data_IF_048601269054
#
_entry.id   IF_048601269054
#
_cell.length_a   1.000
_cell.length_b   1.000
_cell.length_c   1.000
_cell.angle_alpha   90.00
_cell.angle_beta   90.00
_cell.angle_gamma   90.00
#
_symmetry.space_group_name_H-M   'P 1'
#
loop_
_entity.id
_entity.type
_entity.pdbx_description
1 polymer ?
#
# COMPACT_ATOMS: atom_id res chain seq x y z
N UNK A 1 -3.15 31.15 22.14
CA UNK A 1 -2.67 29.41 22.22
C UNK A 1 -2.14 29.11 23.32
N UNK A 2 -3.10 28.65 24.16
CA UNK A 2 -2.94 28.06 25.29
C UNK A 2 -1.74 26.73 25.23
N UNK A 3 -1.00 26.85 26.55
CA UNK A 3 0.27 25.74 26.51
C UNK A 3 0.02 24.66 26.22
N UNK A 4 -1.23 24.12 26.40
CA UNK A 4 -1.71 22.85 26.54
C UNK A 4 -1.87 22.54 24.78
N UNK A 5 -1.94 23.18 23.89
CA UNK A 5 -2.63 23.28 22.04
C UNK A 5 -0.85 23.23 21.59
N UNK A 6 0.32 22.82 22.54
CA UNK A 6 1.76 22.87 21.83
C UNK A 6 1.86 21.33 21.75
N UNK A 7 2.09 20.57 23.07
CA UNK A 7 1.96 19.82 23.31
C UNK A 7 1.55 18.19 22.33
N UNK A 8 0.87 18.25 21.43
CA UNK A 8 0.01 17.51 20.69
C UNK A 8 0.03 17.81 19.35
N UNK A 9 1.40 18.41 19.38
CA UNK A 9 2.04 18.15 17.88
C UNK A 9 3.10 16.79 17.97
N UNK A 10 2.82 16.20 17.55
CA UNK A 10 4.03 14.67 17.07
C UNK A 10 5.52 15.62 16.65
N UNK A 11 6.32 15.66 17.71
CA UNK A 11 7.83 16.45 17.64
C UNK A 11 8.89 15.64 16.79
N UNK A 12 8.44 16.21 15.79
CA UNK A 12 9.65 15.62 14.58
C UNK A 12 10.77 15.70 15.05
N UNK A 13 11.19 14.68 15.49
CA UNK A 13 12.89 14.17 16.20
C UNK A 13 13.45 14.15 14.57
N UNK A 14 14.13 15.18 14.53
CA UNK A 14 15.21 15.62 13.55
C UNK A 14 16.99 15.04 14.16
N UNK A 15 17.84 13.94 13.16
CA UNK A 15 18.41 13.45 13.66
C UNK A 15 19.58 14.30 13.19
N UNK A 16 21.04 14.27 13.88
CA UNK A 16 22.30 15.67 13.51
C UNK A 16 22.70 15.19 12.29
N UNK A 17 22.24 13.95 11.47
CA UNK A 17 22.98 14.40 9.51
C UNK A 17 21.91 14.52 9.08
N UNK A 18 20.87 14.89 9.18
CA UNK A 18 19.54 15.12 8.60
C UNK A 18 18.66 14.31 7.60
N UNK A 19 19.15 13.13 8.09
CA UNK A 19 18.29 12.28 7.34
C UNK A 19 16.92 12.38 8.78
N UNK A 20 15.84 12.94 7.69
CA UNK A 20 14.24 12.93 7.97
C UNK A 20 13.89 11.34 8.09
N UNK A 21 13.39 11.15 9.52
CA UNK A 21 12.51 9.80 9.98
C UNK A 21 13.45 8.18 10.30
N UNK A 22 13.97 8.58 11.19
CA UNK A 22 15.09 7.29 12.28
C UNK A 22 13.59 5.82 12.00
N UNK A 23 12.40 5.98 12.11
CA UNK A 23 11.08 5.46 12.58
C UNK A 23 10.88 5.13 11.00
N UNK A 24 11.39 5.04 9.76
CA UNK A 24 11.39 4.49 8.22
C UNK A 24 12.39 3.65 8.33
N UNK A 25 13.61 3.73 8.53
CA UNK A 25 14.76 2.56 8.85
C UNK A 25 14.33 1.39 9.62
N UNK A 26 13.93 1.52 11.30
CA UNK A 26 13.65 0.65 12.21
C UNK A 26 12.34 0.29 11.90
N UNK A 27 11.63 0.53 11.78
CA UNK A 27 9.88 -0.37 11.73
C UNK A 27 9.46 -0.63 9.93
N UNK A 28 9.76 0.08 9.33
CA UNK A 28 9.60 -0.20 7.81
C UNK A 28 10.16 -0.95 7.38
N UNK A 29 9.93 -2.26 6.92
CA UNK A 29 10.69 -3.38 5.38
C UNK A 29 11.81 -2.65 4.36
N UNK A 30 12.51 -2.46 4.13
CA UNK A 30 12.83 -1.75 2.96
C UNK A 30 12.35 -1.77 1.68
N UNK A 31 12.02 -2.32 0.93
CA UNK A 31 10.90 -2.73 -0.10
C UNK A 31 9.86 -1.93 0.11
N UNK A 32 9.54 -1.52 1.13
CA UNK A 32 8.04 -0.50 0.85
C UNK A 32 8.38 0.96 1.33
N UNK A 33 9.47 1.01 2.13
CA UNK A 33 10.10 2.70 2.92
C UNK A 33 9.53 3.40 1.89
N UNK A 34 10.01 3.73 0.62
CA UNK A 34 9.52 4.74 -0.66
C UNK A 34 7.92 5.21 -0.41
N UNK A 35 7.19 4.14 -0.62
CA UNK A 35 5.98 3.79 -0.73
C UNK A 35 5.52 4.95 0.41
N UNK A 36 5.54 4.29 1.65
CA UNK A 36 5.44 4.88 2.78
C UNK A 36 5.40 5.96 3.19
N UNK A 37 7.09 6.61 2.80
CA UNK A 37 7.18 7.45 3.05
C UNK A 37 6.69 8.77 1.79
N UNK A 38 6.00 8.43 0.81
CA UNK A 38 5.06 9.13 -0.29
C UNK A 38 4.41 9.25 0.38
N UNK A 39 3.76 8.08 0.58
CA UNK A 39 2.00 8.65 1.49
C UNK A 39 2.34 9.72 2.75
N UNK A 40 3.15 9.38 3.82
CA UNK A 40 2.98 10.13 4.78
C UNK A 40 3.43 11.66 4.71
N UNK A 41 4.27 11.79 3.58
CA UNK A 41 4.88 12.98 3.42
C UNK A 41 3.60 14.05 2.68
N UNK A 42 2.75 13.16 2.42
CA UNK A 42 1.39 13.99 1.57
C UNK A 42 -0.17 13.60 2.30
N UNK A 43 0.47 13.43 3.49
CA UNK A 43 -0.84 13.49 4.42
C UNK A 43 -1.73 12.55 4.30
N UNK A 44 -1.22 11.09 4.36
CA UNK A 44 -1.91 9.83 3.95
C UNK A 44 -1.08 9.37 5.39
N UNK A 45 -2.26 9.24 6.55
CA UNK A 45 -1.66 7.94 7.46
C UNK A 45 -1.92 6.54 7.25
N UNK A 46 -0.74 6.07 7.89
CA UNK A 46 -0.38 4.79 7.28
C UNK A 46 -0.49 3.94 8.41
N UNK A 47 -1.34 3.43 8.66
CA UNK A 47 -1.36 2.16 10.13
C UNK A 47 -0.51 0.79 9.54
N UNK A 48 -0.61 -0.11 9.03
CA UNK A 48 1.02 -1.21 8.89
C UNK A 48 1.04 -1.20 7.56
N UNK A 49 2.31 -1.91 6.67
CA UNK A 49 2.74 -2.22 5.75
C UNK A 49 3.44 -3.39 5.66
N UNK A 50 3.32 -4.13 4.72
CA UNK A 50 4.33 -5.35 4.48
C UNK A 50 5.21 -5.19 3.28
N UNK A 51 6.45 -5.44 3.21
CA UNK A 51 7.34 -5.12 1.67
C UNK A 51 7.32 -6.76 0.99
N UNK A 52 6.87 -7.65 1.74
CA UNK A 52 6.19 -9.09 0.47
C UNK A 52 5.19 -8.96 -0.15
N UNK A 53 4.29 -8.64 0.40
CA UNK A 53 3.15 -8.74 -0.18
C UNK A 53 3.09 -7.18 -1.03
N UNK A 54 4.00 -6.22 -0.52
CA UNK A 54 3.62 -4.50 -1.88
C UNK A 54 2.11 -3.99 -1.20
N UNK A 55 1.99 -4.23 -0.02
CA UNK A 55 0.56 -3.69 0.44
C UNK A 55 0.84 -2.46 1.61
N UNK A 56 0.06 -1.26 1.81
CA UNK A 56 0.05 -0.86 2.58
C UNK A 56 -1.33 -0.18 2.98
N UNK A 57 -1.76 0.04 4.35
CA UNK A 57 -3.15 -0.07 4.68
C UNK A 57 -2.49 1.23 5.57
N UNK A 58 -3.59 2.14 4.81
CA UNK A 58 -3.79 3.56 5.35
C UNK A 58 -5.25 3.92 5.74
N UNK A 59 -5.29 4.72 7.20
CA UNK A 59 -6.75 5.31 7.46
C UNK A 59 -7.46 5.61 6.60
N UNK A 60 -8.67 5.13 6.78
CA UNK A 60 -9.83 5.23 6.18
C UNK A 60 -9.91 6.94 5.68
N UNK A 61 -10.05 7.35 4.27
CA UNK A 61 -10.70 8.36 4.02
C UNK A 61 -11.59 8.54 3.35
N UNK A 62 -12.39 9.56 3.14
CA UNK A 62 -13.70 9.66 2.30
C UNK A 62 -13.48 10.22 0.46
N UNK A 63 -14.58 9.69 -0.39
CA UNK A 63 -14.58 9.44 -1.53
C UNK A 63 -13.31 10.34 -1.89
N UNK A 64 -13.69 11.91 -1.92
CA UNK A 64 -12.40 12.51 -2.17
C UNK A 64 -10.98 12.38 -2.55
N UNK A 65 -10.47 11.81 -1.03
CA UNK A 65 -9.12 11.51 -1.08
C UNK A 65 -8.49 10.47 -1.97
N UNK A 66 -9.80 9.94 -2.53
CA UNK A 66 -9.44 8.49 -3.22
C UNK A 66 -9.20 9.08 -4.51
N UNK A 67 -9.27 10.17 -5.86
CA UNK A 67 -9.03 10.89 -6.42
C UNK A 67 -7.63 11.28 -6.50
N UNK A 68 -7.29 12.18 -4.90
CA UNK A 68 -6.18 12.73 -4.71
C UNK A 68 -4.89 11.65 -4.65
N UNK A 69 -4.93 10.42 -3.89
CA UNK A 69 -4.25 9.47 -3.86
C UNK A 69 -3.64 9.03 -5.12
N UNK A 70 -4.72 8.73 -5.96
CA UNK A 70 -4.51 8.11 -7.53
C UNK A 70 -3.61 9.27 -8.10
N UNK A 71 -4.19 10.62 -8.12
CA UNK A 71 -3.20 11.38 -8.87
C UNK A 71 -1.55 11.44 -8.12
N UNK A 72 -1.72 11.25 -6.72
CA UNK A 72 -0.50 11.32 -6.47
C UNK A 72 0.45 10.28 -6.36
N UNK A 73 -0.05 8.71 -6.70
CA UNK A 73 0.76 7.48 -7.30
C UNK A 73 0.78 8.26 -8.72
N UNK A 74 0.13 8.32 -9.37
CA UNK A 74 0.06 8.08 -11.01
C UNK A 74 1.32 9.62 -11.56
N UNK A 75 1.17 10.59 -10.58
CA UNK A 75 2.25 11.82 -10.79
C UNK A 75 3.62 11.47 -10.27
N UNK A 76 3.62 10.39 -9.63
CA UNK A 76 5.15 9.71 -9.25
C UNK A 76 5.65 8.47 -9.70
N UNK A 77 4.75 8.10 -10.67
CA UNK A 77 6.10 7.59 -11.82
C UNK A 77 5.00 5.52 -11.67
N UNK A 78 3.84 5.34 -10.54
CA UNK A 78 3.26 4.38 -10.30
C UNK A 78 2.12 4.07 -11.60
N UNK A 79 2.50 2.98 -12.03
CA UNK A 79 1.62 2.44 -12.95
C UNK A 79 0.59 1.05 -12.88
N UNK A 80 1.26 0.72 -11.70
CA UNK A 80 0.46 -0.80 -11.74
C UNK A 80 0.35 -1.21 -9.68
N UNK A 81 -1.09 -0.89 -9.55
CA UNK A 81 -1.53 -0.53 -8.44
C UNK A 81 -2.95 -0.30 -8.08
N UNK A 82 -3.38 -1.20 -6.97
CA UNK A 82 -5.53 -1.27 -6.78
C UNK A 82 -5.13 -0.50 -5.38
N UNK A 83 -5.78 0.70 -5.03
CA UNK A 83 -6.56 1.37 -4.12
C UNK A 83 -7.88 0.59 -3.82
N UNK A 84 -8.14 -0.13 -2.57
CA UNK A 84 -9.26 -0.53 -1.91
C UNK A 84 -9.52 -0.10 -1.10
N UNK A 85 -10.75 0.18 -0.62
CA UNK A 85 -11.35 0.85 0.44
C UNK A 85 -12.33 -0.71 0.75
N UNK A 86 -12.75 -0.40 2.23
CA UNK A 86 -13.97 -1.64 2.85
C UNK A 86 -14.23 -0.81 4.44
N UNK A 87 -15.18 -1.04 4.44
CA UNK A 87 -16.40 -0.56 5.66
C UNK A 87 -16.65 -2.32 6.18
N UNK A 88 -16.24 -2.35 7.28
CA UNK A 88 -16.81 -3.84 8.26
C UNK A 88 -17.45 -2.78 8.88
N UNK A 89 -18.42 -4.00 9.61
CA UNK A 89 -19.01 -3.55 10.95
C UNK A 89 -18.92 -4.85 11.74
N UNK A 90 -18.29 -5.01 13.23
CA UNK A 90 -18.40 -6.02 14.03
C UNK A 90 -19.05 -5.70 15.65
N UNK A 91 -19.42 -6.41 15.76
CA UNK A 91 -20.58 -5.79 16.92
C UNK A 91 -21.07 -4.30 17.37
N UNK A 92 -21.36 -4.04 16.21
CA UNK A 92 -22.24 -2.64 15.97
C UNK A 92 -20.93 -1.59 15.65
N UNK A 93 -19.73 -1.61 15.38
CA UNK A 93 -18.88 -1.12 15.87
C UNK A 93 -18.34 -0.76 14.59
N UNK A 94 -18.13 0.62 13.88
CA UNK A 94 -17.76 0.97 12.59
C UNK A 94 -16.35 0.57 12.34
N UNK A 95 -15.59 -0.26 11.26
CA UNK A 95 -13.95 -0.63 10.73
C UNK A 95 -14.05 0.10 9.69
N UNK A 96 -13.53 0.85 9.41
CA UNK A 96 -13.25 1.42 7.46
C UNK A 96 -12.05 1.13 7.49
N UNK A 97 -11.27 1.19 6.12
CA UNK A 97 -9.84 0.71 6.24
C UNK A 97 -9.98 0.97 4.37
N UNK A 98 -8.57 1.31 4.08
CA UNK A 98 -8.23 1.60 2.73
C UNK A 98 -6.80 1.10 2.93
N UNK A 99 -6.48 0.53 1.60
CA UNK A 99 -5.16 -0.30 1.46
C UNK A 99 -4.73 -0.08 0.06
N UNK A 100 -3.73 0.13 -0.09
CA UNK A 100 -2.88 0.55 -1.11
C UNK A 100 -2.09 -1.05 -2.05
N UNK A 101 -2.03 -1.28 -2.70
CA UNK A 101 -1.84 -2.77 -3.23
C UNK A 101 -0.36 -2.05 -4.20
N UNK A 102 0.63 -2.85 -4.44
CA UNK A 102 1.35 -2.29 -5.76
C UNK A 102 1.75 -3.53 -6.44
N UNK A 103 1.95 -3.36 -7.93
CA UNK A 103 2.35 -4.59 -8.43
C UNK A 103 1.14 -5.54 -9.16
N UNK A 104 -0.13 -5.20 -8.79
CA UNK A 104 -0.73 -5.97 -9.17
C UNK A 104 -0.96 -7.16 -10.38
N UNK A 105 -0.68 -6.72 -11.20
CA UNK A 105 -0.50 -7.46 -12.83
C UNK A 105 0.14 -8.18 -12.73
N UNK A 106 1.57 -7.93 -11.88
CA UNK A 106 2.58 -9.10 -11.73
C UNK A 106 2.07 -10.07 -11.17
N UNK A 107 1.11 -10.37 -9.90
CA UNK A 107 0.37 -11.02 -9.62
C UNK A 107 0.05 -11.78 -10.22
N UNK A 108 -1.37 -10.67 -11.45
CA UNK A 108 -2.21 -11.76 -11.97
C UNK A 108 -1.61 -12.45 -12.89
N UNK A 109 -0.71 -12.09 -13.49
CA UNK A 109 0.32 -12.94 -14.49
C UNK A 109 0.94 -14.16 -14.07
N UNK A 110 1.56 -14.13 -12.90
CA UNK A 110 1.99 -15.27 -11.71
C UNK A 110 0.82 -16.34 -12.08
N UNK A 111 -0.19 -15.72 -10.98
CA UNK A 111 -1.32 -16.80 -11.14
C UNK A 111 -1.84 -17.09 -12.11
N UNK A 112 -2.12 -16.28 -13.37
CA UNK A 112 -2.78 -17.65 -14.56
C UNK A 112 -1.36 -18.37 -15.17
N UNK A 113 0.24 -17.87 -15.01
CA UNK A 113 1.69 -19.17 -15.14
C UNK A 113 1.11 -20.33 -14.24
N UNK A 114 0.26 -19.86 -13.01
CA UNK A 114 0.60 -21.55 -12.18
C UNK A 114 -0.55 -22.18 -12.16
N UNK A 115 -1.60 -21.22 -12.52
CA UNK A 115 -3.07 -22.07 -13.11
C UNK A 115 -2.99 -22.86 -14.66
N UNK A 116 -2.23 -22.31 -15.37
CA UNK A 116 -2.06 -23.07 -16.82
C UNK A 116 -1.42 -24.05 -16.65
N UNK A 117 -0.23 -24.33 -15.83
CA UNK A 117 0.81 -25.45 -15.35
C UNK A 117 0.10 -26.43 -14.56
N UNK A 118 -0.97 -26.05 -13.47
CA UNK A 118 -1.97 -26.78 -12.83
C UNK A 118 -3.11 -27.27 -13.99
N UNK A 119 -3.60 -26.82 -14.79
CA UNK A 119 -4.42 -27.07 -15.93
C UNK A 119 -3.44 -28.10 -16.58
N UNK A 120 -2.64 -27.98 -17.80
CA UNK A 120 -1.50 -28.21 -18.67
C UNK A 120 -1.23 -29.66 -17.44
N UNK A 121 -0.84 -29.81 -16.22
CA UNK A 121 -0.52 -31.22 -15.98
C UNK A 121 -1.96 -32.36 -15.17
N UNK A 122 -3.11 -31.29 -15.36
CA UNK A 122 -4.21 -32.54 -14.90
C UNK A 122 -5.20 -33.02 -16.34
N UNK A 123 -4.95 -31.92 -16.74
CA UNK A 123 -5.46 -31.83 -18.02
C UNK A 123 -4.82 -32.65 -19.74
N UNK A 124 -3.28 -32.86 -19.15
CA UNK A 124 -2.53 -32.99 -20.40
C UNK A 124 -2.58 -32.59 -21.83
N UNK A 125 -3.32 -31.27 -21.77
CA UNK A 125 -3.28 -30.69 -23.12
C UNK A 125 -1.70 -30.27 -23.86
N UNK A 126 -1.07 -31.37 -24.17
CA UNK A 126 0.14 -31.18 -25.03
C UNK A 126 -0.14 -29.96 -26.06
N UNK A 127 0.08 -28.56 -26.23
CA UNK A 127 0.20 -28.15 -27.34
C UNK A 127 0.49 -28.67 -28.84
N UNK A 128 -0.23 -29.14 -29.86
CA UNK A 128 -0.43 -29.84 -30.71
C UNK A 128 -1.59 -29.03 -31.25
N UNK A 129 -1.18 -27.83 -31.52
CA UNK A 129 -2.40 -26.91 -32.27
C UNK A 129 -1.87 -25.80 -32.11
N UNK A 130 -1.39 -24.95 -32.96
CA UNK A 130 -1.47 -24.74 -34.69
C UNK A 130 0.08 -24.96 -35.15
N UNK A 131 0.53 -25.03 -36.27
CA UNK A 131 1.03 -24.86 -36.97
C UNK A 131 0.72 -24.06 -38.30
#
# INVERSE_FOLDING_TARGET
VTEEEVMNKPKVIKNEDGTKFWWLNEFIEEHIRKEVKLLRDNGFNTECSCGHDMYIQCQYSPDASLKILDDLLFNNDYTDYEISTSIKRIDGHLYPSMEVRFGVTKDIKWIKKEVRKQIDKYFGLDERVDK
#
